data_IF_609174218447
#
_entry.id   IF_609174218447
#
_cell.length_a   1.000
_cell.length_b   1.000
_cell.length_c   1.000
_cell.angle_alpha   90.00
_cell.angle_beta   90.00
_cell.angle_gamma   90.00
#
_symmetry.space_group_name_H-M   'P 1'
#
loop_
_entity.id
_entity.type
_entity.pdbx_description
1 polymer ?
#
# COMPACT_ATOMS: atom_id res chain seq x y z
N UNK A 1 -14.39 -1.50 16.55
CA UNK A 1 -14.98 0.16 15.73
C UNK A 1 -15.17 -0.46 14.34
N UNK A 2 -16.63 0.35 14.57
CA UNK A 2 -17.16 0.55 12.85
C UNK A 2 -16.82 1.93 11.84
N UNK A 3 -16.03 1.88 11.17
CA UNK A 3 -15.62 3.59 10.35
C UNK A 3 -16.50 3.62 9.43
N UNK A 4 -17.10 4.80 9.44
CA UNK A 4 -17.85 4.91 8.10
C UNK A 4 -17.54 5.50 6.69
N UNK A 5 -18.12 5.33 5.83
CA UNK A 5 -17.61 5.65 4.18
C UNK A 5 -16.60 7.05 4.65
N UNK A 6 -17.06 7.96 4.93
CA UNK A 6 -16.49 9.54 4.93
C UNK A 6 -15.21 9.31 5.57
N UNK A 7 -15.45 8.72 6.55
CA UNK A 7 -13.98 8.40 7.93
C UNK A 7 -13.10 7.75 6.95
N UNK A 8 -13.39 6.67 6.18
CA UNK A 8 -12.28 5.65 5.55
C UNK A 8 -11.92 6.56 4.13
N UNK A 9 -12.68 7.19 3.91
CA UNK A 9 -12.66 8.32 2.25
C UNK A 9 -10.91 9.72 3.07
N UNK A 10 -11.51 10.07 3.87
CA UNK A 10 -11.00 11.12 4.66
C UNK A 10 -9.45 10.31 5.05
N UNK A 11 -9.04 9.08 5.93
CA UNK A 11 -8.02 8.69 6.41
C UNK A 11 -7.82 7.90 5.06
N UNK A 12 -7.68 7.86 3.89
CA UNK A 12 -7.10 7.55 2.88
C UNK A 12 -5.83 6.94 2.22
N UNK A 13 -5.64 8.02 2.29
CA UNK A 13 -4.05 8.56 2.24
C UNK A 13 -3.08 8.02 3.13
N UNK A 14 -3.36 8.29 4.70
CA UNK A 14 -2.65 7.94 5.39
C UNK A 14 -2.87 5.79 5.69
N UNK A 15 -3.98 5.81 5.24
CA UNK A 15 -3.91 4.06 4.92
C UNK A 15 -3.02 3.78 3.54
N UNK A 16 -2.70 4.74 2.79
CA UNK A 16 -2.22 3.72 1.72
C UNK A 16 -1.04 3.92 1.73
N UNK A 17 -0.23 5.23 2.62
CA UNK A 17 1.13 5.53 3.01
C UNK A 17 1.93 4.93 3.90
N UNK A 18 0.74 3.77 4.94
CA UNK A 18 0.71 2.95 5.97
C UNK A 18 1.14 3.88 7.30
N UNK A 19 0.50 5.09 7.39
CA UNK A 19 1.08 6.13 8.79
C UNK A 19 -0.27 6.12 9.55
N UNK A 20 -1.36 4.87 9.09
CA UNK A 20 -2.38 4.76 10.33
C UNK A 20 -1.57 3.78 11.76
N UNK A 21 -2.15 3.88 13.02
CA UNK A 21 -2.08 3.24 13.54
C UNK A 21 -2.46 1.62 13.55
N UNK A 22 -2.18 0.59 14.33
CA UNK A 22 -2.77 -0.69 13.63
C UNK A 22 -4.02 -1.25 13.99
N UNK A 23 -4.85 -0.44 14.83
CA UNK A 23 -6.13 -0.68 14.69
C UNK A 23 -6.73 0.37 14.34
N UNK A 24 -6.69 1.46 13.77
CA UNK A 24 -7.27 1.91 12.65
C UNK A 24 -7.08 1.54 11.20
N UNK A 25 -5.53 1.06 11.03
CA UNK A 25 -5.59 0.25 9.70
C UNK A 25 -6.58 -0.87 9.76
N UNK A 26 -6.63 -1.85 10.82
CA UNK A 26 -7.98 -2.83 10.73
C UNK A 26 -9.24 -1.95 10.89
N UNK A 27 -9.40 -1.15 11.35
CA UNK A 27 -10.55 -0.90 11.11
C UNK A 27 -10.86 -0.36 9.42
N UNK A 28 -10.21 0.19 8.67
CA UNK A 28 -9.77 0.47 7.49
C UNK A 28 -10.00 -0.79 6.30
N UNK A 29 -9.12 -1.48 6.74
CA UNK A 29 -9.42 -3.07 6.54
C UNK A 29 -10.56 -3.76 6.22
N UNK A 30 -11.17 -3.66 7.64
CA UNK A 30 -12.55 -4.26 7.45
C UNK A 30 -13.42 -3.69 6.56
N UNK A 31 -13.70 -2.29 6.56
CA UNK A 31 -14.64 -1.46 6.01
C UNK A 31 -14.65 -1.85 4.38
N UNK A 32 -13.06 -1.78 4.05
CA UNK A 32 -12.96 -2.33 2.65
C UNK A 32 -13.22 -3.57 1.74
N UNK A 33 -13.44 -4.41 2.92
CA UNK A 33 -13.58 -5.72 3.02
C UNK A 33 -15.06 -5.71 2.49
N UNK A 34 -15.66 -5.11 3.76
CA UNK A 34 -17.23 -5.37 3.76
C UNK A 34 -18.19 -4.20 2.32
N UNK A 35 -17.72 -2.80 1.88
CA UNK A 35 -17.76 -1.94 1.17
C UNK A 35 -17.52 -1.31 -0.33
N UNK A 36 -17.88 -1.90 -1.30
CA UNK A 36 -17.46 -1.95 -2.94
C UNK A 36 -17.17 -0.36 -3.10
N UNK A 37 -17.95 0.23 -2.84
CA UNK A 37 -17.57 1.74 -3.12
C UNK A 37 -16.31 2.76 -3.05
N UNK A 38 -16.01 1.98 -1.27
CA UNK A 38 -15.00 2.49 -1.16
C UNK A 38 -13.64 1.56 -1.32
N UNK A 39 -13.99 0.22 -1.47
CA UNK A 39 -12.56 -0.77 -2.61
C UNK A 39 -12.67 0.17 -3.43
N UNK A 40 -13.42 0.16 -4.47
CA UNK A 40 -12.86 0.91 -6.35
C UNK A 40 -12.68 2.38 -5.34
N UNK A 41 -13.00 3.01 -4.60
CA UNK A 41 -12.17 4.83 -4.37
C UNK A 41 -10.47 4.24 -3.91
N UNK A 42 -10.62 3.33 -3.33
CA UNK A 42 -8.83 2.79 -2.77
C UNK A 42 -7.94 2.04 -3.92
N UNK A 43 -8.77 1.61 -4.83
CA UNK A 43 -8.09 0.69 -5.78
C UNK A 43 -7.65 1.90 -6.85
N UNK A 44 -8.56 2.91 -7.10
CA UNK A 44 -8.25 3.98 -7.95
C UNK A 44 -7.25 5.16 -7.51
N UNK A 45 -7.17 5.28 -6.53
CA UNK A 45 -6.40 6.12 -5.67
C UNK A 45 -4.65 6.00 -5.84
N UNK A 46 -5.11 4.00 -5.09
CA UNK A 46 -3.84 3.31 -5.73
C UNK A 46 -3.00 3.17 -7.01
N UNK A 47 -3.89 3.35 -8.05
CA UNK A 47 -3.55 3.28 -9.41
C UNK A 47 -3.29 4.73 -9.34
N UNK A 48 -3.76 6.21 -8.93
CA UNK A 48 -3.05 6.83 -9.02
C UNK A 48 -1.44 7.10 -8.76
N UNK A 49 -1.60 6.18 -7.72
CA UNK A 49 0.06 6.40 -7.04
C UNK A 49 1.36 5.77 -8.03
N UNK A 50 1.00 4.89 -8.61
CA UNK A 50 1.61 3.93 -9.57
C UNK A 50 1.97 4.94 -10.62
N UNK A 51 0.80 5.19 -11.44
CA UNK A 51 0.98 6.26 -12.58
C UNK A 51 2.04 7.19 -11.91
N UNK A 52 1.76 7.97 -10.95
CA UNK A 52 2.12 9.29 -10.37
C UNK A 52 3.86 8.80 -10.28
N UNK A 53 4.59 7.64 -10.11
CA UNK A 53 5.74 7.18 -9.74
C UNK A 53 6.50 6.69 -11.37
N UNK A 54 5.48 5.91 -12.02
CA UNK A 54 5.69 6.26 -13.46
C UNK A 54 6.50 6.97 -14.22
N UNK A 55 5.57 7.85 -13.92
CA UNK A 55 5.88 9.50 -14.60
C UNK A 55 7.19 10.36 -14.26
N UNK A 56 7.45 9.98 -12.93
CA UNK A 56 8.82 10.50 -12.49
C UNK A 56 9.90 10.00 -13.76
N UNK A 57 10.45 11.41 -13.67
CA UNK A 57 11.68 11.22 -14.95
C UNK A 57 13.07 11.45 -14.24
N UNK A 58 13.35 11.54 -13.20
CA UNK A 58 14.45 11.04 -12.44
C UNK A 58 14.22 10.10 -10.72
N UNK A 59 14.25 8.63 -11.68
CA UNK A 59 14.22 7.53 -11.21
C UNK A 59 15.73 7.69 -9.81
N UNK A 60 15.94 7.27 -8.63
CA UNK A 60 17.19 7.25 -7.85
C UNK A 60 17.27 5.77 -7.31
N UNK A 61 18.49 5.50 -8.40
CA UNK A 61 18.46 3.92 -8.22
C UNK A 61 19.41 3.48 -6.96
N UNK A 62 18.51 2.42 -6.52
CA UNK A 62 19.04 2.00 -5.23
C UNK A 62 20.59 1.49 -5.69
N UNK A 63 21.49 1.37 -4.11
CA UNK A 63 22.43 1.21 -4.00
C UNK A 63 22.64 0.03 -4.59
N UNK A 64 24.06 -0.91 -5.47
CA UNK A 64 24.04 -1.96 -6.13
C UNK A 64 24.17 -2.74 -4.72
N UNK A 65 25.15 -2.77 -3.76
CA UNK A 65 24.97 -3.60 -2.53
C UNK A 65 24.00 -3.96 -2.17
N UNK A 66 22.90 -3.43 -1.57
CA UNK A 66 21.68 -3.40 -1.49
C UNK A 66 20.58 -4.08 -2.25
N UNK A 67 20.68 -3.92 -3.69
CA UNK A 67 20.28 -5.03 -4.62
C UNK A 67 20.66 -5.94 -4.46
N UNK A 68 21.71 -6.27 -4.82
CA UNK A 68 22.46 -7.57 -4.80
C UNK A 68 21.87 -8.56 -3.87
N UNK A 69 22.28 -7.85 -2.14
CA UNK A 69 21.83 -8.68 -1.01
C UNK A 69 20.20 -8.75 -0.98
N UNK A 70 19.49 -8.15 -1.41
CA UNK A 70 18.14 -8.12 -1.64
C UNK A 70 18.00 -9.66 -2.36
N UNK A 71 17.99 -9.81 -3.61
CA UNK A 71 18.04 -10.66 -4.56
C UNK A 71 18.96 -12.02 -4.17
N UNK A 72 19.95 -11.88 -3.79
CA UNK A 72 20.58 -13.14 -2.59
C UNK A 72 19.37 -13.78 -1.52
N UNK A 73 18.66 -12.91 -1.15
CA UNK A 73 17.96 -13.29 0.08
C UNK A 73 16.75 -14.22 -0.84
N UNK A 74 16.22 -13.28 -2.01
CA UNK A 74 14.84 -13.90 -2.05
C UNK A 74 15.07 -15.16 -3.35
N UNK A 75 16.38 -15.27 -3.47
CA UNK A 75 16.72 -16.35 -4.51
C UNK A 75 17.31 -17.84 -3.12
N UNK A 76 17.63 -17.25 -2.13
CA UNK A 76 17.53 -18.45 -1.30
C UNK A 76 16.28 -18.41 0.17
N UNK A 77 15.43 -17.99 -0.21
CA UNK A 77 14.35 -18.09 0.11
C UNK A 77 13.24 -19.39 -0.68
N UNK A 78 13.70 -20.90 0.06
CA UNK A 78 12.70 -21.83 -0.19
C UNK A 78 11.39 -21.32 0.49
N UNK A 79 10.24 -21.55 -0.35
CA UNK A 79 8.86 -21.41 0.13
C UNK A 79 8.68 -22.93 0.35
N UNK A 80 8.91 -22.75 2.11
CA UNK A 80 8.32 -23.84 3.03
C UNK A 80 6.63 -23.86 2.62
N UNK A 81 5.96 -24.50 2.44
CA UNK A 81 4.24 -24.63 2.34
C UNK A 81 3.48 -24.51 3.70
#
# INVERSE_FOLDING_TARGET
MRVECAEVTDRLWEYLDGELAAEEAAAVDRHLAACSFCRMRHSRDRSFLVLLVQSLHRPCPAPAPLRLAIRARLAGFRFER
#
